data_IF_992004804642
#
_entry.id   IF_992004804642
#
_cell.length_a   1.000
_cell.length_b   1.000
_cell.length_c   1.000
_cell.angle_alpha   90.00
_cell.angle_beta   90.00
_cell.angle_gamma   90.00
#
_symmetry.space_group_name_H-M   'P 1'
#
loop_
_entity.id
_entity.type
_entity.pdbx_description
1 polymer ?
#
# COMPACT_ATOMS: atom_id res chain seq x y z
N UNK A 1 -15.72 -8.88 -23.34
CA UNK A 1 -15.61 -8.60 -21.74
C UNK A 1 -14.79 -6.91 -22.12
N UNK A 2 -15.21 -5.82 -21.76
CA UNK A 2 -14.44 -4.86 -21.93
C UNK A 2 -13.69 -4.77 -20.90
N UNK A 3 -12.14 -4.56 -20.80
CA UNK A 3 -11.22 -4.43 -19.81
C UNK A 3 -10.74 -3.00 -20.03
N UNK A 4 -10.47 -2.28 -18.94
CA UNK A 4 -9.49 -1.22 -19.11
C UNK A 4 -8.50 -1.08 -17.70
N UNK A 5 -7.73 -0.28 -18.30
CA UNK A 5 -6.35 0.06 -17.84
C UNK A 5 -6.16 0.99 -17.17
N UNK A 6 -5.61 1.97 -16.27
CA UNK A 6 -5.12 3.06 -15.55
C UNK A 6 -4.39 2.71 -14.68
N UNK A 7 -3.46 3.99 -15.47
CA UNK A 7 -1.57 3.98 -14.54
C UNK A 7 -2.17 5.06 -13.59
N UNK A 8 -1.73 4.45 -12.10
CA UNK A 8 -1.52 5.83 -11.48
C UNK A 8 -0.75 4.95 -9.94
N UNK A 9 0.18 6.26 -9.78
CA UNK A 9 1.09 6.36 -9.16
C UNK A 9 1.00 6.64 -7.49
N UNK A 10 0.95 4.96 -6.48
CA UNK A 10 0.61 5.24 -5.12
C UNK A 10 1.87 4.94 -4.55
N UNK A 11 2.36 5.66 -3.32
CA UNK A 11 3.66 5.25 -2.94
C UNK A 11 3.25 4.38 -1.80
N UNK A 12 4.06 3.62 -1.23
CA UNK A 12 3.85 2.56 -0.27
C UNK A 12 3.17 2.71 0.99
N UNK A 13 2.88 3.61 1.46
CA UNK A 13 2.24 4.28 2.55
C UNK A 13 0.82 5.07 2.30
N UNK A 14 0.42 4.79 0.59
CA UNK A 14 -1.28 5.15 0.60
C UNK A 14 -1.67 4.03 0.11
N UNK A 15 -1.89 3.28 0.94
CA UNK A 15 -2.23 1.74 0.64
C UNK A 15 -3.98 2.30 0.97
N UNK A 16 -4.35 3.00 1.58
CA UNK A 16 -5.93 3.87 2.27
C UNK A 16 -6.52 4.27 0.58
N UNK A 17 -5.53 4.98 0.34
CA UNK A 17 -5.98 6.06 -0.80
C UNK A 17 -6.12 4.93 -2.07
N UNK A 18 -5.82 3.74 -2.13
CA UNK A 18 -5.62 2.88 -2.84
C UNK A 18 -6.63 1.74 -3.04
N UNK A 19 -7.17 2.04 -1.77
CA UNK A 19 -8.72 1.23 -1.21
C UNK A 19 -9.91 1.63 -1.12
N UNK A 20 -9.77 3.25 -1.05
CA UNK A 20 -11.07 4.06 -1.45
C UNK A 20 -10.93 4.12 -2.88
N UNK A 21 -9.73 4.15 -3.94
CA UNK A 21 -9.89 4.20 -5.10
C UNK A 21 -10.56 3.19 -5.67
N UNK A 22 -10.58 1.73 -5.38
CA UNK A 22 -10.78 0.27 -5.89
C UNK A 22 -12.13 0.37 -5.20
N UNK A 23 -12.19 0.87 -4.44
CA UNK A 23 -13.82 0.72 -3.98
C UNK A 23 -14.76 1.60 -4.56
N UNK A 24 -14.52 2.87 -5.49
CA UNK A 24 -14.81 4.16 -6.03
C UNK A 24 -14.99 3.82 -7.04
N UNK A 25 -14.01 2.32 -8.16
CA UNK A 25 -13.96 1.58 -9.23
C UNK A 25 -15.15 0.77 -9.30
N UNK A 26 -15.16 -0.24 -7.75
CA UNK A 26 -16.07 -0.96 -8.13
C UNK A 26 -17.34 -0.71 -8.49
N UNK A 27 -17.99 0.57 -7.56
CA UNK A 27 -19.33 1.47 -7.95
C UNK A 27 -19.34 1.87 -9.32
N UNK A 28 -18.19 1.98 -9.90
CA UNK A 28 -18.60 2.83 -11.21
C UNK A 28 -18.89 1.35 -11.77
N UNK A 29 -18.68 0.13 -11.50
CA UNK A 29 -19.03 -1.04 -12.45
C UNK A 29 -17.55 -1.75 -12.70
N UNK A 30 -16.28 -1.32 -12.79
CA UNK A 30 -15.07 -1.61 -12.71
C UNK A 30 -14.68 -2.70 -11.62
N UNK A 31 -14.25 -3.94 -12.12
CA UNK A 31 -13.83 -5.21 -10.79
C UNK A 31 -12.46 -5.03 -11.38
N UNK A 32 -11.74 -4.54 -9.92
CA UNK A 32 -10.41 -5.08 -10.07
C UNK A 32 -9.96 -6.14 -10.43
N UNK A 33 -8.92 -6.93 -11.07
CA UNK A 33 -8.65 -8.25 -11.88
C UNK A 33 -6.66 -8.05 -11.55
N UNK A 34 -5.89 -7.04 -11.57
CA UNK A 34 -4.64 -6.97 -11.42
C UNK A 34 -3.78 -5.69 -11.03
N UNK A 35 -2.51 -5.75 -10.71
CA UNK A 35 -2.01 -4.43 -10.76
C UNK A 35 -0.69 -5.29 -11.08
N UNK A 36 0.37 -4.45 -12.28
CA UNK A 36 1.34 -4.28 -12.66
C UNK A 36 2.35 -2.71 -12.39
N UNK A 37 3.16 -2.73 -11.30
CA UNK A 37 4.22 -1.55 -11.66
C UNK A 37 3.40 -0.21 -11.83
N UNK A 38 2.07 -0.08 -10.90
CA UNK A 38 1.08 1.13 -11.50
C UNK A 38 0.20 1.05 -12.20
N UNK A 39 -0.14 0.13 -12.76
CA UNK A 39 -0.96 -0.22 -14.06
C UNK A 39 -1.90 -1.20 -13.42
N UNK A 40 -3.27 -0.39 -13.04
CA UNK A 40 -4.46 -1.21 -12.68
C UNK A 40 -5.15 -1.76 -13.78
N UNK A 41 -5.40 -3.05 -13.83
CA UNK A 41 -6.00 -3.95 -14.90
C UNK A 41 -7.55 -4.03 -14.55
N UNK A 42 -8.44 -3.92 -15.25
CA UNK A 42 -9.42 -3.94 -14.51
C UNK A 42 -10.61 -4.11 -15.48
N UNK A 43 -11.74 -4.59 -15.35
CA UNK A 43 -12.80 -6.08 -15.02
C UNK A 43 -14.14 -5.06 -15.94
N UNK A 44 -14.87 -5.06 -16.75
CA UNK A 44 -16.26 -4.55 -16.52
C UNK A 44 -17.14 -5.58 -15.54
N UNK A 45 -17.62 -5.29 -14.84
CA UNK A 45 -18.79 -5.75 -13.63
C UNK A 45 -20.05 -4.82 -13.47
N UNK A 46 -20.92 -5.52 -12.90
CA UNK A 46 -22.13 -5.18 -12.20
C UNK A 46 -21.75 -4.10 -11.05
N UNK A 47 -22.17 -3.07 -11.02
CA UNK A 47 -21.55 -2.38 -9.75
C UNK A 47 -22.45 -2.43 -8.70
N UNK A 48 -21.91 -2.97 -7.70
CA UNK A 48 -21.84 -3.64 -6.13
C UNK A 48 -21.23 -2.86 -5.40
N UNK A 49 -21.58 -2.88 -3.93
CA UNK A 49 -20.64 -2.64 -3.15
C UNK A 49 -19.66 -2.88 -2.05
N UNK A 50 -18.62 -3.00 -2.57
CA UNK A 50 -17.06 -4.20 -2.68
C UNK A 50 -16.47 -3.09 -1.25
N UNK A 51 -16.42 -3.82 -0.32
CA UNK A 51 -14.80 -3.08 0.02
C UNK A 51 -13.54 -3.51 0.16
N UNK A 52 -12.96 -2.92 -0.76
CA UNK A 52 -11.32 -3.77 -0.87
C UNK A 52 -10.87 -3.44 0.20
N UNK A 53 -9.35 -4.51 0.65
CA UNK A 53 -8.28 -3.91 1.99
C UNK A 53 -6.90 -4.60 0.46
N UNK A 54 -6.26 -3.66 1.08
CA UNK A 54 -4.55 -3.88 0.52
C UNK A 54 -4.01 -4.07 1.79
N UNK A 55 -2.98 -5.25 1.22
CA UNK A 55 -1.82 -5.28 2.47
C UNK A 55 -0.26 -5.54 1.46
N UNK A 56 0.37 -5.09 2.49
CA UNK A 56 1.69 -5.34 1.99
C UNK A 56 2.16 -6.67 1.88
N UNK A 57 2.69 -7.42 0.62
CA UNK A 57 2.67 -9.17 0.53
C UNK A 57 3.78 -9.30 1.54
N UNK A 58 4.99 -8.58 1.76
CA UNK A 58 6.00 -8.54 2.50
C UNK A 58 5.43 -8.74 3.98
N UNK A 59 4.96 -8.12 4.49
CA UNK A 59 4.77 -8.18 5.81
C UNK A 59 3.48 -9.40 5.91
N UNK A 60 2.24 -9.64 4.72
CA UNK A 60 1.47 -10.77 5.13
C UNK A 60 1.87 -12.46 5.23
N UNK A 61 3.45 -12.29 4.11
CA UNK A 61 4.06 -13.38 4.61
C UNK A 61 5.02 -13.54 5.68
N UNK A 62 5.43 -12.65 6.56
CA UNK A 62 5.33 -12.84 7.88
C UNK A 62 4.45 -13.24 9.10
N UNK A 63 3.22 -12.79 8.42
CA UNK A 63 2.16 -13.16 9.41
C UNK A 63 1.31 -14.09 8.92
N UNK A 64 1.82 -15.60 8.24
CA UNK A 64 1.31 -16.79 7.97
C UNK A 64 -0.16 -17.09 8.64
N UNK A 65 -0.20 -16.78 10.16
CA UNK A 65 -1.10 -16.79 10.99
C UNK A 65 -3.17 -15.91 10.16
N UNK A 66 -2.16 -14.89 10.16
CA UNK A 66 -2.93 -14.03 9.47
C UNK A 66 -3.75 -14.28 8.18
N UNK A 67 -3.16 -14.19 7.55
CA UNK A 67 -3.35 -15.18 5.87
C UNK A 67 -4.30 -15.85 5.92
N UNK A 68 -4.01 -17.10 7.18
CA UNK A 68 -4.84 -18.05 7.08
C UNK A 68 -6.21 -17.58 7.81
N UNK A 69 -6.34 -17.07 8.74
CA UNK A 69 -7.41 -16.44 9.12
C UNK A 69 -8.26 -15.78 8.08
N UNK A 70 -8.29 -15.24 7.40
CA UNK A 70 -8.58 -14.20 6.18
C UNK A 70 -9.03 -14.93 5.25
N UNK A 71 -8.34 -15.94 4.55
CA UNK A 71 -8.82 -17.29 3.86
C UNK A 71 -10.05 -17.49 4.16
N UNK A 72 -10.15 -17.88 5.79
CA UNK A 72 -11.53 -18.91 6.84
C UNK A 72 -12.58 -17.53 6.64
N UNK A 73 -12.48 -16.60 6.60
CA UNK A 73 -13.49 -15.51 6.85
C UNK A 73 -13.86 -14.97 5.69
N UNK A 74 -13.86 -15.86 4.33
CA UNK A 74 -14.48 -16.21 3.12
C UNK A 74 -14.17 -14.67 2.32
N UNK A 75 -13.00 -14.23 2.56
CA UNK A 75 -12.41 -12.98 1.93
C UNK A 75 -12.13 -13.46 0.30
N UNK A 76 -12.70 -13.19 -1.17
CA UNK A 76 -11.84 -13.37 -1.96
C UNK A 76 -10.98 -12.62 -2.55
N UNK A 77 -9.86 -13.59 -2.47
CA UNK A 77 -8.59 -13.18 -2.92
C UNK A 77 -8.41 -13.09 -4.15
N UNK A 78 -7.82 -11.57 -4.43
CA UNK A 78 -8.33 -11.00 -6.44
C UNK A 78 -6.48 -11.46 -6.68
N UNK A 79 -5.61 -10.90 -6.16
CA UNK A 79 -4.23 -10.85 -6.51
C UNK A 79 -3.24 -10.93 -5.46
N UNK A 80 -1.72 -11.18 -5.62
CA UNK A 80 -0.40 -11.13 -4.65
C UNK A 80 0.74 -10.50 -5.92
N UNK A 81 0.99 -9.65 -6.25
CA UNK A 81 2.05 -9.37 -7.07
C UNK A 81 2.92 -8.26 -6.71
N UNK A 82 2.09 -7.22 -5.62
CA UNK A 82 3.41 -6.16 -5.29
C UNK A 82 2.66 -5.76 -3.75
N UNK A 83 1.08 -5.61 -3.79
CA UNK A 83 0.55 -5.96 -2.56
C UNK A 83 -0.63 -6.90 -2.39
N UNK A 84 -1.20 -7.65 -1.79
CA UNK A 84 -1.82 -8.56 -1.46
C UNK A 84 -3.56 -7.78 -1.35
N UNK A 85 -4.51 -8.19 -2.62
CA UNK A 85 -5.52 -7.35 -2.34
C UNK A 85 -6.61 -8.27 -1.86
N UNK A 86 -7.74 -8.07 -1.18
CA UNK A 86 -8.45 -8.95 -0.70
C UNK A 86 -10.22 -8.03 -0.69
N UNK A 87 -11.13 -8.51 -1.41
CA UNK A 87 -12.41 -8.17 -1.68
C UNK A 87 -13.60 -8.96 -0.81
N UNK A 88 -14.50 -8.23 -0.34
CA UNK A 88 -15.21 -8.42 0.23
C UNK A 88 -16.99 -7.55 0.11
N UNK A 89 -18.04 -8.31 -0.09
CA UNK A 89 -19.20 -7.29 -0.51
C UNK A 89 -19.58 -7.00 1.03
N UNK A 90 -19.85 -5.49 1.50
CA UNK A 90 -20.41 -5.11 1.90
C UNK A 90 -21.15 -5.86 3.14
N UNK A 91 -22.62 -6.25 2.88
CA UNK A 91 -23.04 -7.07 2.91
C UNK A 91 -23.04 -8.29 4.14
N UNK A 92 -21.72 -8.88 3.55
CA UNK A 92 -21.22 -9.82 4.78
C UNK A 92 -19.97 -9.49 5.39
N UNK A 93 -20.13 -8.32 5.75
CA UNK A 93 -18.82 -8.16 6.39
C UNK A 93 -20.10 -8.18 8.11
N UNK A 94 -18.81 -9.00 9.28
CA UNK A 94 -19.21 -9.76 10.29
C UNK A 94 -18.85 -8.69 11.27
N UNK A 95 -19.09 -8.84 12.51
CA UNK A 95 -18.55 -8.26 13.44
C UNK A 95 -16.90 -8.04 14.16
N UNK A 96 -16.80 -9.57 13.97
CA UNK A 96 -15.09 -10.06 13.76
C UNK A 96 -14.45 -9.57 12.43
N UNK A 97 -14.89 -9.42 11.23
CA UNK A 97 -13.83 -8.80 10.34
C UNK A 97 -14.19 -7.14 10.60
N UNK A 98 -14.57 -6.45 11.38
CA UNK A 98 -14.46 -5.64 11.97
C UNK A 98 -13.07 -4.84 12.82
N UNK A 99 -13.13 -6.15 13.80
CA UNK A 99 -11.91 -6.29 14.87
C UNK A 99 -10.79 -6.99 13.46
N UNK A 100 -10.77 -7.23 12.84
CA UNK A 100 -9.81 -7.82 11.67
C UNK A 100 -9.15 -6.62 10.62
N UNK A 101 -10.21 -5.71 10.49
CA UNK A 101 -10.37 -4.00 10.00
C UNK A 101 -9.19 -2.80 11.36
N UNK A 102 -9.15 -3.49 12.21
CA UNK A 102 -9.10 -2.25 13.37
C UNK A 102 -7.12 -1.89 12.73
N UNK A 103 -7.45 -0.55 13.02
CA UNK A 103 -6.45 0.52 13.03
C UNK A 103 -4.89 -0.14 13.14
N UNK A 104 -5.18 -0.86 14.44
CA UNK A 104 -3.85 -1.42 15.00
C UNK A 104 -2.98 -2.24 14.26
N UNK A 105 -3.74 -3.74 13.87
CA UNK A 105 -2.97 -4.36 12.99
C UNK A 105 -2.34 -3.18 11.58
N UNK A 106 -3.07 -2.70 11.25
CA UNK A 106 -2.09 -1.62 9.86
C UNK A 106 -1.64 -1.01 10.80
N UNK A 107 -1.14 -0.18 11.37
CA UNK A 107 -0.10 0.62 12.38
C UNK A 107 0.86 -0.28 12.13
N UNK A 108 0.60 -1.49 12.92
CA UNK A 108 2.01 -2.26 13.05
C UNK A 108 2.85 -3.15 11.58
N UNK A 109 1.83 -3.02 10.24
CA UNK A 109 2.34 -2.73 9.13
C UNK A 109 3.09 -1.84 8.66
N UNK A 110 2.42 -0.70 9.17
CA UNK A 110 2.61 0.94 8.50
C UNK A 110 4.47 0.94 9.32
N UNK A 111 4.68 0.49 10.67
CA UNK A 111 6.06 0.91 11.23
C UNK A 111 6.96 0.03 10.98
N UNK A 112 6.40 -1.59 10.35
CA UNK A 112 7.55 -2.24 9.93
C UNK A 112 8.10 -2.19 8.87
N UNK A 113 6.86 -1.12 7.63
CA UNK A 113 7.67 -0.50 6.55
C UNK A 113 8.31 0.42 6.60
N UNK A 114 7.97 1.91 7.76
CA UNK A 114 8.65 3.10 8.18
C UNK A 114 10.09 2.27 8.52
N UNK A 115 10.35 0.85 9.02
CA UNK A 115 12.08 0.86 9.56
C UNK A 115 12.63 0.11 8.32
N UNK A 116 11.63 -0.95 7.85
CA UNK A 116 12.70 -1.44 6.21
C UNK A 116 13.22 0.13 5.06
N UNK A 117 11.97 1.24 5.56
CA UNK A 117 12.74 2.22 4.32
C UNK A 117 13.44 3.13 4.90
N UNK A 118 13.82 3.32 6.74
CA UNK A 118 14.67 4.24 6.80
C UNK A 118 15.81 3.09 7.15
N UNK A 119 16.25 1.73 7.06
CA UNK A 119 17.49 1.15 6.71
C UNK A 119 17.63 1.53 5.28
N UNK A 120 16.85 1.08 4.39
CA UNK A 120 17.06 1.56 3.05
C UNK A 120 17.88 3.00 2.57
N UNK A 121 17.21 4.00 2.95
CA UNK A 121 17.84 5.41 2.97
C UNK A 121 19.10 5.67 4.10
N UNK A 122 19.29 5.18 5.46
CA UNK A 122 20.42 5.43 5.72
C UNK A 122 21.71 4.70 4.93
N UNK A 123 21.42 3.08 4.29
CA UNK A 123 22.11 2.52 3.61
C UNK A 123 22.36 3.59 2.01
N UNK A 124 21.19 3.81 1.46
CA UNK A 124 21.82 4.48 0.18
C UNK A 124 22.50 5.85 0.44
N UNK A 125 21.96 7.00 2.31
CA UNK A 125 23.14 8.17 2.27
C UNK A 125 24.53 7.74 2.45
N UNK A 126 24.69 6.23 3.24
CA UNK A 126 26.35 6.38 3.44
C UNK A 126 26.82 5.77 2.11
N UNK A 127 26.58 5.25 1.46
CA UNK A 127 26.84 4.74 -0.03
C UNK A 127 27.19 6.72 -0.98
N UNK A 128 26.34 7.28 -1.33
CA UNK A 128 26.41 8.21 -1.42
C UNK A 128 27.39 9.17 -1.19
N UNK A 129 27.76 9.14 0.33
CA UNK A 129 28.64 9.83 0.92
C UNK A 129 30.03 9.27 0.66
N UNK A 130 30.58 7.71 0.71
CA UNK A 130 31.36 7.33 -0.14
C UNK A 130 32.01 7.33 -1.03
N UNK A 131 30.58 7.71 -1.97
CA UNK A 131 30.99 8.13 -3.50
C UNK A 131 31.63 9.22 -3.66
N UNK A 132 31.45 10.05 -2.51
CA UNK A 132 31.81 11.96 -2.05
C UNK A 132 33.24 12.09 -2.79
N UNK A 133 34.15 10.96 -2.33
CA UNK A 133 35.50 11.23 -2.25
C UNK A 133 36.23 12.36 -3.73
N UNK A 134 35.81 12.24 -4.86
CA UNK A 134 36.06 12.91 -5.96
C UNK A 134 35.41 13.61 -6.94
N UNK A 135 35.16 14.98 -6.70
CA UNK A 135 34.50 15.76 -7.57
C UNK A 135 33.06 16.29 -7.20
N UNK A 136 33.09 17.48 -7.02
CA UNK A 136 31.52 17.91 -6.77
C UNK A 136 31.14 18.54 -7.75
N UNK A 137 29.83 17.83 -8.22
CA UNK A 137 28.65 19.02 -9.26
C UNK A 137 27.48 18.63 -9.02
N UNK A 138 26.86 20.07 -9.28
CA UNK A 138 25.73 20.02 -9.68
C UNK A 138 24.36 19.38 -9.44
N UNK A 139 24.89 17.97 -10.15
CA UNK A 139 24.32 16.11 -10.02
C UNK A 139 24.06 16.08 -8.44
N UNK A 140 24.87 16.26 -7.34
CA UNK A 140 24.96 15.37 -6.26
C UNK A 140 23.82 16.34 -5.57
N UNK A 141 23.49 17.84 -5.29
CA UNK A 141 22.74 18.75 -5.05
C UNK A 141 21.32 18.17 -5.36
N UNK A 142 21.05 17.99 -7.20
CA UNK A 142 19.88 17.62 -6.69
C UNK A 142 19.24 16.39 -6.35
N UNK A 143 20.52 15.04 -6.68
CA UNK A 143 19.84 13.68 -5.92
C UNK A 143 19.70 13.65 -4.11
N UNK A 144 20.56 14.72 -3.88
CA UNK A 144 20.40 15.26 -2.28
C UNK A 144 18.97 15.66 -2.02
N UNK A 145 18.68 16.90 -2.87
CA UNK A 145 17.35 17.80 -2.99
C UNK A 145 16.01 16.58 -2.84
N UNK A 146 16.40 15.61 -4.28
CA UNK A 146 15.56 14.56 -4.42
C UNK A 146 15.10 13.44 -3.08
N UNK A 147 16.21 13.05 -2.21
CA UNK A 147 16.58 12.26 -1.57
C UNK A 147 15.94 13.54 0.03
N UNK A 148 15.86 14.24 0.11
CA UNK A 148 15.35 15.18 1.45
C UNK A 148 13.66 15.53 1.07
N UNK A 149 13.24 15.08 -0.20
CA UNK A 149 11.81 15.23 -0.53
C UNK A 149 11.45 14.01 -0.74
N UNK A 150 12.02 13.11 -0.48
CA UNK A 150 11.31 11.96 -0.34
C UNK A 150 11.14 11.45 1.46
N UNK A 151 12.32 12.08 1.77
CA UNK A 151 12.68 11.69 3.47
C UNK A 151 11.54 12.60 3.99
N UNK A 152 10.90 13.36 3.44
CA UNK A 152 10.01 15.03 4.26
C UNK A 152 8.83 13.73 4.10
N UNK A 153 8.21 13.57 2.53
CA UNK A 153 7.52 12.68 2.40
C UNK A 153 7.02 11.62 3.18
N UNK A 154 7.79 10.46 3.17
CA UNK A 154 7.73 10.03 4.26
C UNK A 154 7.60 10.14 5.73
N UNK A 155 8.10 11.04 6.56
CA UNK A 155 7.67 11.77 7.39
C UNK A 155 6.29 12.43 7.65
N UNK A 156 5.52 12.99 6.81
CA UNK A 156 4.34 13.29 6.57
C UNK A 156 3.20 12.25 6.05
N UNK A 157 3.80 11.38 5.21
CA UNK A 157 2.80 9.93 5.47
C UNK A 157 2.66 9.26 6.38
N UNK A 158 3.81 9.04 7.48
CA UNK A 158 3.86 8.66 9.02
C UNK A 158 3.11 9.13 9.75
N UNK A 159 3.44 10.81 9.85
CA UNK A 159 2.56 11.64 11.19
C UNK A 159 0.92 11.29 10.33
N UNK A 160 0.85 11.34 9.15
CA UNK A 160 -0.90 11.45 8.67
C UNK A 160 -1.40 10.03 8.94
N UNK A 161 -0.59 9.32 8.95
CA UNK A 161 -1.22 7.47 9.13
C UNK A 161 -1.25 7.69 10.82
N UNK A 162 0.14 7.96 11.49
CA UNK A 162 -0.50 8.28 12.95
C UNK A 162 -1.19 8.42 13.37
N UNK A 163 -1.45 9.86 12.78
CA UNK A 163 -2.97 10.43 13.65
C UNK A 163 -4.44 9.77 13.11
N UNK A 164 -4.07 8.88 12.29
CA UNK A 164 -5.65 8.41 11.77
C UNK A 164 -5.51 7.48 12.20
N UNK A 165 -4.26 6.40 12.29
CA UNK A 165 -4.50 4.98 13.30
C UNK A 165 -4.38 4.91 14.48
N UNK A 166 -3.96 5.79 15.31
CA UNK A 166 -3.78 6.03 16.83
C UNK A 166 -4.98 7.16 17.89
N UNK A 167 -5.71 7.68 16.64
CA UNK A 167 -6.59 8.51 17.88
C UNK A 167 -8.41 8.35 17.43
N UNK A 168 -8.59 7.22 16.55
CA UNK A 168 -9.80 6.28 15.94
C UNK A 168 -9.53 5.26 16.66
#
# INVERSE_FOLDING_TARGET
MNSKVQFRMFTIFDLDKVEDYLHEMHLKGWKFKSNRFGFFYFEQCRPDDVIYRVWNTSYLRKNDVDLQSIKDRGWEFVENCSYTVFRKATCDVDLNDRFFMDNRFRWDGVKSGLRTSTVSISGGLVVCMSLFRESLSQSFFIIFALYALMITYLIYSFYRLRRKYLLD
#
